data_IF_282409362017
#
_entry.id   IF_282409362017
#
_cell.length_a   1.000
_cell.length_b   1.000
_cell.length_c   1.000
_cell.angle_alpha   90.00
_cell.angle_beta   90.00
_cell.angle_gamma   90.00
#
_symmetry.space_group_name_H-M   'P 1'
#
loop_
_entity.id
_entity.type
_entity.pdbx_description
1 polymer ?
#
# COMPACT_ATOMS: atom_id res chain seq x y z
N UNK A 1 2.96 -3.80 14.69
CA UNK A 1 2.99 -2.47 14.91
C UNK A 1 4.44 -1.44 14.89
N UNK A 2 3.96 -0.27 14.76
CA UNK A 2 4.56 0.55 14.39
C UNK A 2 6.00 0.51 15.96
N UNK A 3 7.22 0.79 15.73
CA UNK A 3 7.96 1.17 16.77
C UNK A 3 8.82 2.29 16.58
N UNK A 4 9.10 3.39 17.43
CA UNK A 4 9.78 4.39 17.11
C UNK A 4 11.30 4.31 17.44
N UNK A 5 12.39 5.34 17.36
CA UNK A 5 13.06 5.71 17.32
C UNK A 5 13.40 6.62 18.78
N UNK A 6 14.46 6.83 19.32
CA UNK A 6 14.41 7.80 19.97
C UNK A 6 14.35 8.94 19.29
N UNK A 7 13.91 9.42 18.37
CA UNK A 7 13.70 10.86 18.11
C UNK A 7 11.99 10.74 17.56
N UNK A 8 11.34 9.81 17.88
CA UNK A 8 10.01 9.78 17.70
C UNK A 8 9.67 9.18 15.79
N UNK A 9 10.91 9.27 14.98
CA UNK A 9 10.63 8.30 13.69
C UNK A 9 10.15 7.13 13.55
N UNK A 10 9.53 6.31 12.85
CA UNK A 10 9.33 5.25 12.99
C UNK A 10 10.43 4.34 12.39
N UNK A 11 10.85 3.71 13.47
CA UNK A 11 12.03 1.98 13.48
C UNK A 11 11.37 1.53 11.52
N UNK A 12 12.55 1.39 11.31
CA UNK A 12 12.56 0.89 10.02
C UNK A 12 13.47 -0.91 9.70
N UNK A 13 13.28 -1.73 9.62
CA UNK A 13 13.34 -2.94 9.77
C UNK A 13 13.96 -3.02 8.11
N UNK A 14 14.65 -4.05 8.39
CA UNK A 14 15.28 -4.53 7.15
C UNK A 14 14.35 -5.00 6.25
N UNK A 15 12.80 -6.29 6.48
CA UNK A 15 12.46 -6.36 5.77
C UNK A 15 10.81 -5.23 5.32
N UNK A 16 10.75 -4.16 5.89
CA UNK A 16 9.96 -3.25 5.76
C UNK A 16 11.15 -2.22 4.41
N UNK A 17 12.44 -1.75 4.63
CA UNK A 17 13.15 -1.48 3.58
C UNK A 17 13.42 -2.08 2.21
N UNK A 18 12.96 -3.90 2.83
CA UNK A 18 12.72 -4.34 1.20
C UNK A 18 11.98 -4.39 0.34
N UNK A 19 10.72 -4.20 1.47
CA UNK A 19 9.23 -4.27 0.71
C UNK A 19 8.85 -2.87 0.11
N UNK A 20 9.42 -1.58 0.98
CA UNK A 20 9.10 -0.18 0.44
C UNK A 20 10.40 0.17 -0.83
N UNK A 21 11.34 -0.61 -1.18
CA UNK A 21 12.30 -0.55 -2.25
C UNK A 21 11.41 -1.41 -3.48
N UNK A 22 11.40 -2.43 -3.19
CA UNK A 22 10.79 -4.31 -4.05
C UNK A 22 9.19 -3.02 -4.57
N UNK A 23 8.24 -2.32 -4.12
CA UNK A 23 6.79 -1.70 -4.39
C UNK A 23 6.85 -0.50 -4.35
N UNK A 24 8.40 0.43 -4.82
CA UNK A 24 8.23 2.13 -4.95
C UNK A 24 7.38 2.52 -5.38
N UNK A 25 6.81 2.20 -6.48
CA UNK A 25 6.25 3.02 -7.50
C UNK A 25 4.75 2.31 -7.36
N UNK A 26 4.31 1.07 -6.94
CA UNK A 26 2.88 0.75 -6.09
C UNK A 26 2.59 2.04 -5.21
N UNK A 27 3.36 1.51 -4.20
CA UNK A 27 3.55 2.48 -3.46
C UNK A 27 3.11 3.95 -3.20
N UNK A 28 3.88 4.29 -4.20
CA UNK A 28 3.74 5.98 -4.86
C UNK A 28 2.26 6.26 -5.78
N UNK A 29 1.85 5.41 -6.24
CA UNK A 29 0.74 5.20 -7.60
C UNK A 29 -0.46 5.34 -6.58
N UNK A 30 -0.34 4.29 -5.79
CA UNK A 30 -1.48 4.55 -4.35
C UNK A 30 -1.85 5.80 -3.83
N UNK A 31 -0.89 6.18 -3.30
CA UNK A 31 -0.82 7.30 -2.32
C UNK A 31 -1.07 8.34 -2.91
N UNK A 32 -1.11 8.34 -4.56
CA UNK A 32 -1.29 9.60 -5.19
C UNK A 32 -2.66 9.44 -5.83
N UNK A 33 -3.41 8.49 -5.33
CA UNK A 33 -4.50 7.88 -5.80
C UNK A 33 -4.71 7.61 -8.00
N UNK A 34 -3.53 7.49 -8.49
CA UNK A 34 -3.12 6.81 -9.72
C UNK A 34 -2.89 5.46 -9.80
N UNK A 35 -2.70 4.78 -9.06
CA UNK A 35 -2.75 3.52 -9.27
C UNK A 35 -4.11 2.42 -10.32
N UNK A 36 -2.97 2.05 -11.26
CA UNK A 36 -4.23 1.64 -12.72
C UNK A 36 -4.75 0.17 -12.14
N UNK A 37 -5.61 0.08 -12.97
CA UNK A 37 -6.86 -1.13 -12.59
C UNK A 37 -6.90 -2.11 -11.33
N UNK A 38 -7.17 -0.92 -10.49
CA UNK A 38 -7.18 -0.78 -8.67
C UNK A 38 -8.34 -1.95 -8.39
N UNK A 39 -8.51 -3.19 -8.78
CA UNK A 39 -9.59 -4.54 -8.26
C UNK A 39 -9.07 -4.72 -7.20
N UNK A 40 -10.09 -5.58 -6.66
CA UNK A 40 -10.51 -5.86 -5.15
C UNK A 40 -8.53 -7.34 -4.92
N UNK A 41 -8.19 -7.83 -5.77
CA UNK A 41 -7.07 -8.73 -5.78
C UNK A 41 -6.05 -7.18 -5.68
N UNK A 42 -5.91 -6.47 -6.43
CA UNK A 42 -5.02 -5.36 -6.50
C UNK A 42 -4.77 -4.56 -5.13
N UNK A 43 -6.29 -4.13 -4.75
CA UNK A 43 -6.33 -3.78 -2.98
C UNK A 43 -5.83 -4.88 -2.08
N UNK A 44 -6.25 -5.56 -2.06
CA UNK A 44 -5.35 -6.66 -0.79
C UNK A 44 -4.05 -6.99 -1.26
N UNK A 45 -3.17 -6.84 -2.54
CA UNK A 45 -1.94 -7.23 -2.55
C UNK A 45 -1.19 -5.79 -2.03
N UNK A 46 -1.91 -4.92 -2.58
CA UNK A 46 -1.64 -3.49 -1.91
C UNK A 46 -1.37 -3.43 -0.20
N UNK A 47 -2.69 -4.10 0.27
CA UNK A 47 -2.56 -4.02 1.61
C UNK A 47 -1.60 -4.91 2.29
N UNK A 48 -1.15 -6.04 1.67
CA UNK A 48 -0.37 -6.97 1.88
C UNK A 48 1.33 -6.04 1.77
N UNK A 49 1.60 -5.62 0.96
CA UNK A 49 2.69 -4.36 1.36
C UNK A 49 2.84 -4.17 2.28
N UNK A 50 1.49 -3.01 2.51
CA UNK A 50 1.24 -2.16 3.29
C UNK A 50 1.84 -2.73 5.26
N UNK A 51 1.37 -3.74 5.01
CA UNK A 51 1.50 -4.65 6.59
C UNK A 51 3.26 -4.86 6.63
N UNK A 52 4.50 -4.43 6.17
CA UNK A 52 5.16 -4.32 6.24
C UNK A 52 6.20 -2.63 6.00
N UNK A 53 4.94 -1.99 5.98
CA UNK A 53 5.60 -0.24 6.39
C UNK A 53 4.93 0.20 7.75
N UNK A 54 6.27 0.81 8.49
CA UNK A 54 5.37 1.45 9.49
C UNK A 54 4.40 2.36 8.95
N UNK A 55 2.93 2.46 9.93
CA UNK A 55 1.55 2.92 9.83
C UNK A 55 1.06 2.51 9.06
N UNK A 56 1.38 1.36 8.28
CA UNK A 56 0.77 0.61 7.10
C UNK A 56 -0.74 0.89 6.95
N UNK A 57 -1.37 0.48 7.97
CA UNK A 57 -2.67 0.94 8.37
C UNK A 57 -3.32 2.14 7.86
N UNK A 58 -2.85 2.96 8.38
CA UNK A 58 -3.26 4.53 8.16
C UNK A 58 -2.91 4.88 7.03
N UNK A 59 -1.58 4.24 6.53
CA UNK A 59 -1.57 4.62 5.15
C UNK A 59 -2.69 4.01 3.85
N UNK A 60 -3.04 2.98 4.51
CA UNK A 60 -4.07 2.12 3.83
C UNK A 60 -5.16 2.45 3.51
N UNK A 61 -5.52 3.68 4.96
CA UNK A 61 -6.69 4.02 4.99
C UNK A 61 -6.40 5.26 3.54
N UNK A 62 -5.35 5.83 3.84
CA UNK A 62 -5.11 7.46 3.50
C UNK A 62 -5.35 7.02 1.93
N UNK A 63 -4.76 5.77 1.33
CA UNK A 63 -4.31 5.53 -0.21
C UNK A 63 -5.83 5.40 -0.89
N UNK A 64 -6.78 4.51 0.19
CA UNK A 64 -8.24 4.33 -0.18
C UNK A 64 -9.05 5.62 -0.17
N UNK A 65 -8.92 6.47 0.17
CA UNK A 65 -9.41 7.44 0.98
C UNK A 65 -8.84 8.51 -0.80
N UNK A 66 -7.56 8.14 -0.74
CA UNK A 66 -7.21 9.43 -2.12
C UNK A 66 -7.87 8.62 -3.63
N UNK A 67 -7.71 7.22 -3.65
CA UNK A 67 -8.02 6.64 -4.40
C UNK A 67 -10.25 6.78 -4.81
N UNK A 68 -10.53 6.49 -3.90
CA UNK A 68 -12.12 7.31 -3.39
C UNK A 68 -12.40 8.60 -4.37
N UNK A 69 -11.90 9.14 -3.67
CA UNK A 69 -11.71 11.10 -4.16
C UNK A 69 -11.69 11.10 -5.47
N UNK A 70 -10.38 10.60 -5.73
CA UNK A 70 -10.18 10.35 -7.68
C UNK A 70 -10.95 9.66 -8.79
N UNK A 71 -12.07 8.59 -8.37
CA UNK A 71 -12.74 8.64 -8.95
C UNK A 71 -14.16 8.70 -8.40
N UNK A 72 -14.26 9.55 -7.91
CA UNK A 72 -15.58 10.38 -7.53
C UNK A 72 -16.45 9.34 -6.88
N UNK A 73 -16.39 8.74 -6.02
CA UNK A 73 -16.54 7.71 -5.32
C UNK A 73 -16.49 7.81 -3.83
N UNK A 74 -16.59 9.07 -2.99
CA UNK A 74 -15.80 8.96 -1.88
C UNK A 74 -16.18 8.43 -0.69
N UNK A 75 -17.73 7.48 -0.73
CA UNK A 75 -17.98 7.14 0.32
C UNK A 75 -18.10 5.90 -0.16
N UNK A 76 -17.29 5.32 -0.92
CA UNK A 76 -17.18 3.44 -0.98
C UNK A 76 -15.94 2.71 -0.53
N UNK A 77 -15.41 3.35 0.59
CA UNK A 77 -14.91 2.99 1.83
C UNK A 77 -14.55 2.95 3.11
N UNK A 78 -15.19 2.62 3.79
CA UNK A 78 -15.36 2.96 5.61
C UNK A 78 -13.79 2.61 6.13
N UNK A 79 -13.61 3.30 7.15
CA UNK A 79 -12.38 2.91 8.09
C UNK A 79 -12.62 1.56 8.84
N UNK A 80 -13.75 1.69 8.97
CA UNK A 80 -14.71 0.07 9.95
C UNK A 80 -14.51 -1.00 9.58
N UNK A 81 -14.48 -1.23 7.72
CA UNK A 81 -14.65 -2.38 7.05
C UNK A 81 -13.02 -2.42 6.75
N UNK A 82 -12.44 -1.52 6.43
CA UNK A 82 -11.13 -0.99 6.40
C UNK A 82 -10.18 -2.13 7.08
N UNK A 83 -10.51 -1.95 8.47
CA UNK A 83 -9.73 -2.45 9.71
C UNK A 83 -10.17 -3.52 10.10
N UNK A 84 -11.75 -3.91 9.84
CA UNK A 84 -12.41 -5.57 10.16
C UNK A 84 -11.37 -6.46 8.73
N UNK A 85 -10.94 -5.87 7.57
CA UNK A 85 -10.41 -6.62 6.73
C UNK A 85 -8.95 -6.34 7.03
N UNK A 86 -8.20 -5.72 7.86
CA UNK A 86 -6.84 -5.09 8.09
C UNK A 86 -5.92 -6.66 8.77
N UNK A 87 -6.96 -6.91 9.50
CA UNK A 87 -6.73 -7.91 10.61
C UNK A 87 -6.29 -9.59 10.03
N UNK A 88 -7.56 -9.59 8.94
CA UNK A 88 -7.97 -10.75 8.65
C UNK A 88 -6.18 -11.04 7.18
N UNK A 89 -5.57 -9.96 6.97
CA UNK A 89 -4.46 -10.13 6.07
C UNK A 89 -3.95 -10.97 6.17
N UNK A 90 -3.15 -12.26 5.74
CA UNK A 90 -1.79 -12.81 5.95
C UNK A 90 -0.32 -12.36 5.92
N UNK A 91 -0.59 -11.10 5.46
CA UNK A 91 0.94 -10.23 5.11
C UNK A 91 1.57 -11.07 3.50
N UNK A 92 1.15 -12.07 2.92
CA UNK A 92 2.47 -12.57 1.63
C UNK A 92 1.93 -11.50 0.67
N UNK A 93 3.49 -11.11 0.60
CA UNK A 93 3.98 -9.75 -0.78
C UNK A 93 3.76 -10.82 -1.51
N UNK A 94 3.10 -9.50 -2.60
CA UNK A 94 2.78 -10.17 -4.47
C UNK A 94 4.24 -10.41 -4.88
N UNK A 95 4.14 -11.13 -6.21
CA UNK A 95 5.40 -11.32 -6.82
C UNK A 95 5.76 -9.48 -7.39
N UNK A 96 6.80 -8.97 -7.95
CA UNK A 96 6.32 -8.15 -8.40
C UNK A 96 5.82 -8.03 -10.01
N UNK A 97 5.79 -8.98 -10.80
CA UNK A 97 5.13 -9.59 -12.15
C UNK A 97 3.98 -9.22 -12.01
N UNK A 98 3.30 -8.88 -10.95
CA UNK A 98 1.71 -8.69 -10.48
C UNK A 98 1.44 -7.20 -11.04
N UNK A 99 2.76 -6.44 -11.11
CA UNK A 99 2.35 -5.04 -11.26
C UNK A 99 3.28 -4.20 -12.95
N UNK A 100 3.49 -5.74 -13.55
CA UNK A 100 4.52 -5.47 -14.60
C UNK A 100 3.33 -4.40 -15.77
N UNK A 101 1.96 -4.43 -15.42
CA UNK A 101 1.34 -3.60 -16.26
C UNK A 101 1.60 -2.23 -15.56
N UNK A 102 1.72 -1.34 -14.65
CA UNK A 102 1.92 -0.61 -14.41
C UNK A 102 3.16 -0.04 -14.65
N UNK A 103 2.98 1.61 -14.95
CA UNK A 103 3.91 2.38 -15.85
C UNK A 103 5.20 2.20 -14.58
N UNK A 104 6.27 1.81 -15.38
CA UNK A 104 7.19 1.67 -14.65
C UNK A 104 7.75 0.61 -13.83
N UNK A 105 6.36 -0.47 -13.77
CA UNK A 105 6.61 -1.79 -13.17
C UNK A 105 6.47 -1.43 -11.63
N UNK A 106 6.69 -2.37 -10.57
CA UNK A 106 6.77 -2.52 -9.42
C UNK A 106 7.98 -1.45 -8.74
N UNK A 107 8.47 -1.37 -8.54
CA UNK A 107 9.51 -0.58 -8.02
C UNK A 107 9.78 0.76 -9.17
N UNK A 108 9.58 0.88 -10.12
CA UNK A 108 9.15 2.50 -10.83
C UNK A 108 10.60 2.68 -11.61
N UNK A 109 11.18 1.11 -11.70
CA UNK A 109 12.81 1.36 -12.67
C UNK A 109 11.98 1.11 -14.27
N UNK A 110 11.17 1.82 -15.25
CA UNK A 110 10.85 1.51 -16.34
C UNK A 110 10.99 3.01 -17.19
N UNK A 111 11.96 3.46 -18.00
CA UNK A 111 11.93 4.31 -19.24
C UNK A 111 13.61 3.44 -19.73
#
# INVERSE_FOLDING_TARGET
MTSLTATGKPKRDIESLRAERRFRNVITLFLSGQLPDFSHQRHVQVANIFKYLPYGRELMHLGLQTMAYRHFVPDKYSAETTDYWWDRLDGTLPEPAAFEDVPGGAEGRGA
#
